data_IF_032490198459
#
_entry.id   IF_032490198459
#
_cell.length_a   1.000
_cell.length_b   1.000
_cell.length_c   1.000
_cell.angle_alpha   90.00
_cell.angle_beta   90.00
_cell.angle_gamma   90.00
#
_symmetry.space_group_name_H-M   'P 1'
#
loop_
_entity.id
_entity.type
_entity.pdbx_description
1 polymer ?
#
# COMPACT_ATOMS: atom_id res chain seq x y z
N UNK A 1 45.20 17.94 8.56
CA UNK A 1 44.23 17.94 9.73
C UNK A 1 43.08 19.14 9.42
N UNK A 2 42.99 20.29 8.28
CA UNK A 2 42.44 21.02 7.58
C UNK A 2 40.72 20.96 7.37
N UNK A 3 40.81 19.66 7.33
CA UNK A 3 39.67 19.41 5.94
C UNK A 3 38.50 19.26 7.07
N UNK A 4 38.44 18.56 8.14
CA UNK A 4 38.05 18.11 9.01
C UNK A 4 37.17 19.14 10.05
N UNK A 5 38.26 20.19 10.10
CA UNK A 5 37.83 21.23 10.90
C UNK A 5 36.55 21.77 10.47
N UNK A 6 36.58 21.99 9.13
CA UNK A 6 35.51 22.97 8.72
C UNK A 6 34.43 22.06 8.52
N UNK A 7 34.45 21.10 7.94
CA UNK A 7 33.11 20.00 7.87
C UNK A 7 32.31 20.05 9.52
N UNK A 8 32.95 20.28 10.80
CA UNK A 8 32.26 19.62 12.15
C UNK A 8 31.53 21.46 12.05
N UNK A 9 32.76 22.53 11.83
CA UNK A 9 32.04 23.75 12.10
C UNK A 9 30.29 24.21 11.38
N UNK A 10 30.16 23.05 10.40
CA UNK A 10 29.39 23.94 9.39
C UNK A 10 27.98 22.82 9.77
N UNK A 11 28.25 21.74 10.64
CA UNK A 11 27.64 20.96 11.50
C UNK A 11 26.69 21.85 12.94
N UNK A 12 27.74 22.47 13.49
CA UNK A 12 27.19 23.31 14.42
C UNK A 12 27.13 24.82 13.81
N UNK A 13 26.19 25.07 12.99
CA UNK A 13 25.74 26.56 12.84
C UNK A 13 24.00 26.18 12.52
N UNK A 14 23.72 26.61 13.78
CA UNK A 14 21.99 26.15 13.40
C UNK A 14 20.33 26.33 12.45
N UNK A 15 21.65 27.58 11.70
CA UNK A 15 21.01 28.10 10.25
C UNK A 15 20.90 27.69 9.05
N UNK A 16 21.74 26.72 9.16
CA UNK A 16 22.23 25.42 7.86
C UNK A 16 22.12 24.10 8.42
N UNK A 17 22.23 23.46 9.55
CA UNK A 17 21.58 22.47 10.63
C UNK A 17 19.76 21.85 10.41
N UNK A 18 19.07 22.84 10.95
CA UNK A 18 17.68 23.07 10.72
C UNK A 18 17.04 22.49 9.34
N UNK A 19 17.86 23.08 7.98
CA UNK A 19 17.03 22.87 6.89
C UNK A 19 17.54 21.72 6.08
N UNK A 20 18.73 20.81 6.73
CA UNK A 20 19.37 19.72 6.11
C UNK A 20 18.65 18.50 7.01
N UNK A 21 18.30 19.07 8.34
CA UNK A 21 17.25 18.24 9.09
C UNK A 21 16.01 17.75 8.84
N UNK A 22 15.53 18.74 8.09
CA UNK A 22 14.46 18.94 7.23
C UNK A 22 14.35 18.00 5.70
N UNK A 23 15.47 18.38 4.83
CA UNK A 23 15.60 17.55 3.85
C UNK A 23 16.26 15.81 4.26
N UNK A 24 16.82 15.28 5.22
CA UNK A 24 17.22 14.06 5.65
C UNK A 24 15.49 13.96 6.32
N UNK A 25 15.09 14.52 7.10
CA UNK A 25 13.82 13.83 7.71
C UNK A 25 12.57 13.66 6.24
N UNK A 26 12.62 14.54 5.23
CA UNK A 26 12.15 14.60 4.07
C UNK A 26 12.35 13.29 3.51
N UNK A 27 13.36 13.21 3.25
CA UNK A 27 13.75 12.01 2.58
C UNK A 27 13.54 10.57 2.73
N UNK A 28 14.16 10.49 4.61
CA UNK A 28 13.87 9.06 4.58
C UNK A 28 12.17 9.03 4.81
N UNK A 29 11.20 9.99 5.14
CA UNK A 29 9.83 9.94 4.88
C UNK A 29 9.61 9.53 3.41
N UNK A 30 10.67 10.09 2.73
CA UNK A 30 10.11 9.93 1.82
C UNK A 30 10.78 8.40 0.60
N UNK A 31 11.78 7.79 0.84
CA UNK A 31 12.05 6.54 0.99
C UNK A 31 11.23 5.66 1.45
N UNK A 32 10.67 6.03 3.18
CA UNK A 32 9.24 5.08 4.16
C UNK A 32 8.26 5.10 3.35
N UNK A 33 7.82 6.08 2.23
CA UNK A 33 6.64 6.03 1.41
C UNK A 33 6.55 5.94 0.21
N UNK A 34 7.70 4.88 -0.65
CA UNK A 34 8.03 4.49 -1.26
C UNK A 34 7.31 3.20 -1.29
N UNK A 35 6.25 2.80 -2.01
CA UNK A 35 5.69 1.53 -1.99
C UNK A 35 6.74 0.54 -2.39
N UNK A 36 7.06 -0.35 -1.09
CA UNK A 36 7.98 -1.23 -1.36
C UNK A 36 7.66 -2.73 -1.98
N UNK A 37 8.09 -2.73 -3.32
CA UNK A 37 7.51 -4.41 -4.19
C UNK A 37 7.66 -5.47 -2.98
N UNK A 38 6.15 -5.43 -2.19
CA UNK A 38 6.07 -6.26 -1.35
C UNK A 38 5.91 -7.74 -2.00
N UNK A 39 6.53 -8.56 -1.75
CA UNK A 39 6.43 -9.81 -2.07
C UNK A 39 4.77 -10.76 -1.79
N UNK A 40 4.07 -11.68 -2.76
CA UNK A 40 2.80 -11.86 -2.30
C UNK A 40 3.27 -12.82 -1.30
N UNK A 41 2.24 -12.32 0.25
CA UNK A 41 2.15 -13.26 1.21
C UNK A 41 1.38 -14.68 0.83
N UNK A 42 2.12 -15.46 1.61
CA UNK A 42 1.61 -16.76 1.13
C UNK A 42 0.37 -16.97 1.08
N UNK A 43 -0.69 -16.15 2.12
CA UNK A 43 -1.88 -16.53 2.27
C UNK A 43 -2.41 -16.12 0.48
N UNK A 44 -1.99 -15.11 -0.11
CA UNK A 44 -2.32 -14.00 -1.14
C UNK A 44 -2.05 -15.50 -2.71
N UNK A 45 -0.87 -15.77 -2.49
CA UNK A 45 -0.08 -16.72 -2.92
C UNK A 45 -0.72 -17.65 -3.45
N UNK A 46 -1.42 -18.44 -2.33
CA UNK A 46 -2.36 -19.79 -2.24
C UNK A 46 -3.83 -18.96 -2.97
N UNK A 47 -4.23 -18.30 -2.85
CA UNK A 47 -5.22 -17.58 -3.59
C UNK A 47 -5.35 -17.32 -4.89
N UNK A 48 -3.94 -16.54 -5.33
CA UNK A 48 -3.81 -16.71 -6.92
C UNK A 48 -3.56 -17.67 -7.33
N UNK A 49 -3.28 -18.59 -6.90
CA UNK A 49 -2.94 -20.04 -7.52
C UNK A 49 -4.06 -20.17 -8.04
N UNK A 50 -5.34 -20.40 -6.70
CA UNK A 50 -6.77 -21.14 -6.91
C UNK A 50 -7.36 -20.33 -8.04
N UNK A 51 -7.33 -18.94 -7.95
CA UNK A 51 -7.67 -18.45 -9.56
C UNK A 51 -7.44 -18.43 -10.51
N UNK A 52 -5.96 -19.13 -10.51
CA UNK A 52 -5.20 -19.24 -12.42
C UNK A 52 -5.65 -20.64 -11.76
N UNK A 53 -5.98 -21.66 -11.26
CA UNK A 53 -5.74 -23.29 -11.79
C UNK A 53 -7.67 -23.32 -12.08
N UNK A 54 -8.45 -22.33 -11.69
CA UNK A 54 -9.62 -22.03 -11.98
C UNK A 54 -9.94 -21.74 -13.52
N UNK A 55 -8.88 -20.51 -13.41
CA UNK A 55 -8.82 -20.12 -15.19
C UNK A 55 -8.30 -21.29 -15.88
N UNK A 56 -7.15 -22.10 -15.82
CA UNK A 56 -6.67 -23.27 -16.50
C UNK A 56 -7.47 -23.77 -16.40
N UNK A 57 -8.18 -24.64 -15.77
CA UNK A 57 -9.57 -25.47 -15.93
C UNK A 57 -11.35 -25.11 -16.66
N UNK A 58 -10.79 -23.88 -16.82
CA UNK A 58 -12.27 -23.27 -17.64
C UNK A 58 -11.95 -22.93 -18.94
N UNK A 59 -10.70 -23.03 -19.55
CA UNK A 59 -10.02 -22.59 -20.67
C UNK A 59 -10.66 -23.77 -21.52
N UNK A 60 -10.80 -22.92 -22.88
CA UNK A 60 -11.40 -23.94 -23.64
C UNK A 60 -10.04 -24.69 -24.72
N UNK A 61 -10.46 -25.68 -24.63
CA UNK A 61 -9.39 -27.01 -25.08
C UNK A 61 -9.13 -27.03 -26.48
N UNK A 62 -7.64 -26.97 -26.65
CA UNK A 62 -7.16 -27.45 -28.03
C UNK A 62 -7.14 -28.73 -28.45
N UNK A 63 -7.16 -29.01 -29.71
CA UNK A 63 -6.91 -29.82 -30.01
C UNK A 63 -5.18 -30.11 -30.42
N UNK A 64 -4.96 -30.09 -29.47
CA UNK A 64 -3.05 -30.45 -29.43
C UNK A 64 -2.21 -29.35 -28.75
N UNK A 65 -1.32 -29.47 -28.71
CA UNK A 65 0.30 -28.32 -27.77
C UNK A 65 -0.07 -27.18 -29.27
N UNK A 66 -1.04 -25.93 -28.85
CA UNK A 66 -0.55 -24.60 -29.31
C UNK A 66 0.28 -23.90 -28.95
N UNK A 67 0.93 -22.86 -29.72
CA UNK A 67 1.44 -22.14 -28.99
C UNK A 67 0.54 -20.94 -28.66
N UNK A 68 1.25 -20.75 -27.54
CA UNK A 68 0.72 -19.78 -26.45
C UNK A 68 1.79 -18.23 -25.81
N UNK A 69 1.15 -17.38 -25.98
CA UNK A 69 2.19 -16.40 -25.18
C UNK A 69 1.09 -15.47 -24.27
N UNK A 70 1.58 -15.51 -22.86
CA UNK A 70 1.25 -15.21 -21.80
C UNK A 70 1.50 -13.68 -21.52
N UNK A 71 1.22 -12.76 -21.87
CA UNK A 71 1.70 -10.81 -21.40
C UNK A 71 1.50 -10.68 -20.05
N UNK A 72 2.23 -9.96 -19.30
CA UNK A 72 2.02 -9.39 -17.83
C UNK A 72 0.72 -8.82 -17.50
N UNK A 73 0.25 -9.22 -16.38
CA UNK A 73 -1.16 -8.81 -16.29
C UNK A 73 -0.58 -7.47 -15.62
N UNK A 74 -1.94 -7.06 -16.02
CA UNK A 74 -1.85 -5.39 -15.22
C UNK A 74 -2.26 -5.30 -13.91
N UNK A 75 -2.03 -4.58 -12.83
CA UNK A 75 -1.41 -4.71 -11.27
C UNK A 75 -1.29 -6.06 -10.52
N UNK A 76 -0.32 -6.49 -11.69
CA UNK A 76 1.03 -7.88 -11.09
C UNK A 76 2.44 -7.00 -11.15
N UNK A 77 2.45 -5.98 -9.89
CA UNK A 77 3.92 -5.18 -9.91
C UNK A 77 5.15 -6.65 -9.74
N UNK A 78 5.08 -8.02 -8.96
CA UNK A 78 5.87 -8.79 -8.84
C UNK A 78 6.07 -9.29 -9.82
N UNK A 79 4.98 -9.45 -10.93
CA UNK A 79 4.90 -10.77 -11.85
C UNK A 79 4.43 -11.77 -11.60
N UNK A 80 4.71 -12.22 -9.82
CA UNK A 80 4.62 -13.53 -9.87
C UNK A 80 2.88 -14.01 -9.96
N UNK A 81 1.41 -13.58 -10.49
CA UNK A 81 0.67 -13.88 -10.41
C UNK A 81 0.42 -14.68 -11.73
N UNK A 82 1.52 -13.70 -12.86
CA UNK A 82 1.55 -13.95 -14.33
C UNK A 82 2.59 -15.39 -14.34
N UNK A 83 3.48 -15.26 -13.30
CA UNK A 83 4.21 -16.69 -13.75
C UNK A 83 3.63 -17.80 -12.98
N UNK A 84 2.90 -17.32 -12.15
CA UNK A 84 1.77 -18.95 -11.79
C UNK A 84 0.72 -19.12 -13.48
N UNK A 85 0.58 -18.13 -13.22
CA UNK A 85 -0.66 -18.46 -14.63
C UNK A 85 0.27 -19.25 -16.50
N UNK A 86 1.50 -18.85 -16.09
CA UNK A 86 2.35 -19.04 -17.41
C UNK A 86 2.53 -20.87 -17.12
N UNK A 87 3.19 -20.92 -15.75
CA UNK A 87 3.21 -22.19 -15.25
C UNK A 87 2.04 -23.22 -15.33
N UNK A 88 0.92 -22.53 -15.25
CA UNK A 88 -0.25 -23.31 -15.11
C UNK A 88 -0.62 -23.92 -16.02
N UNK A 89 -0.59 -23.18 -16.86
CA UNK A 89 -0.99 -22.95 -18.41
C UNK A 89 0.36 -24.25 -19.64
N UNK A 90 1.45 -23.76 -18.99
CA UNK A 90 2.29 -24.97 -19.36
C UNK A 90 1.94 -26.60 -19.03
N UNK A 91 1.80 -26.58 -17.85
CA UNK A 91 1.27 -27.83 -17.01
C UNK A 91 0.58 -28.47 -17.55
N UNK A 92 -0.46 -27.96 -18.21
CA UNK A 92 -1.63 -28.71 -19.00
C UNK A 92 -1.57 -29.47 -20.02
N UNK A 93 -0.87 -29.26 -20.55
CA UNK A 93 -0.11 -29.73 -21.66
C UNK A 93 -0.64 -29.67 -23.03
N UNK A 94 -1.67 -28.77 -22.96
CA UNK A 94 -2.80 -27.85 -23.92
C UNK A 94 -2.13 -26.77 -25.00
N UNK A 95 -0.95 -26.00 -24.11
CA UNK A 95 -0.47 -24.92 -24.37
C UNK A 95 1.13 -24.73 -24.21
N UNK A 96 1.93 -24.72 -25.39
CA UNK A 96 3.11 -24.63 -25.57
C UNK A 96 3.49 -22.92 -25.01
N UNK A 97 3.32 -23.04 -23.63
CA UNK A 97 3.74 -21.12 -23.27
C UNK A 97 5.51 -20.65 -23.39
N UNK A 98 5.38 -19.70 -25.01
CA UNK A 98 6.66 -19.06 -24.95
C UNK A 98 7.34 -18.57 -23.75
N UNK A 99 9.16 -18.84 -23.47
CA UNK A 99 9.40 -18.52 -22.43
C UNK A 99 9.79 -17.13 -22.35
N UNK A 100 10.31 -16.59 -20.72
CA UNK A 100 10.47 -14.96 -20.90
C UNK A 100 11.30 -14.45 -22.10
N UNK A 101 12.69 -15.03 -22.07
CA UNK A 101 13.48 -14.05 -23.27
C UNK A 101 12.74 -14.30 -24.25
N UNK A 102 12.13 -15.03 -24.88
CA UNK A 102 11.30 -14.86 -26.77
C UNK A 102 10.42 -13.41 -26.02
N UNK A 103 9.37 -13.28 -25.63
CA UNK A 103 8.91 -12.63 -24.96
C UNK A 103 9.47 -11.13 -24.92
N UNK A 104 10.77 -11.02 -24.01
CA UNK A 104 11.45 -10.02 -23.82
C UNK A 104 12.08 -9.42 -25.23
N UNK A 105 12.22 -10.52 -26.47
CA UNK A 105 12.94 -10.14 -27.29
C UNK A 105 11.81 -9.50 -28.55
N UNK A 106 10.42 -9.96 -28.72
CA UNK A 106 9.25 -9.73 -28.71
C UNK A 106 9.05 -7.87 -28.69
N UNK A 107 8.96 -7.98 -27.44
CA UNK A 107 9.10 -6.81 -27.05
C UNK A 107 9.99 -5.58 -27.54
N UNK A 108 11.14 -6.25 -26.96
CA UNK A 108 12.46 -4.87 -27.94
C UNK A 108 11.94 -4.88 -29.48
N UNK A 109 11.65 -6.08 -30.11
CA UNK A 109 11.35 -5.42 -31.92
C UNK A 109 10.43 -4.89 -32.20
N UNK A 110 9.18 -4.98 -31.23
CA UNK A 110 8.29 -3.93 -31.07
C UNK A 110 8.45 -2.25 -30.64
N UNK A 111 9.75 -2.23 -30.22
CA UNK A 111 9.79 -0.63 -29.38
C UNK A 111 9.03 -0.69 -28.33
N UNK A 112 8.06 -1.34 -27.90
CA UNK A 112 7.14 -1.29 -26.97
C UNK A 112 7.76 -0.93 -25.56
N UNK A 113 7.56 0.27 -24.84
CA UNK A 113 8.15 0.55 -23.76
C UNK A 113 7.75 0.06 -22.19
N UNK A 114 6.74 -0.75 -22.48
CA UNK A 114 6.04 -0.87 -21.32
C UNK A 114 5.78 -2.44 -21.58
N UNK A 115 6.06 -3.49 -20.40
CA UNK A 115 5.63 -4.87 -20.45
C UNK A 115 4.35 -5.39 -20.69
N UNK A 116 3.18 -4.07 -21.61
CA UNK A 116 1.86 -4.66 -21.27
C UNK A 116 1.20 -3.76 -23.03
N UNK A 117 0.53 -4.92 -23.46
CA UNK A 117 -0.25 -4.40 -24.64
C UNK A 117 -1.33 -3.58 -23.93
N UNK A 118 -1.49 -2.07 -24.55
CA UNK A 118 -2.18 -1.39 -24.47
C UNK A 118 -3.64 -1.49 -25.41
N UNK A 119 -3.92 -2.34 -26.03
CA UNK A 119 -5.06 -2.61 -27.02
C UNK A 119 -4.54 -3.97 -27.38
N UNK A 120 -5.98 -4.08 -27.69
CA UNK A 120 -5.91 -5.51 -28.58
C UNK A 120 -5.17 -6.06 -29.65
N UNK A 121 -5.25 -4.91 -30.49
CA UNK A 121 -4.30 -5.24 -31.78
C UNK A 121 -2.76 -5.15 -31.71
N UNK A 122 -2.45 -4.39 -30.55
CA UNK A 122 -0.72 -4.88 -30.04
C UNK A 122 -0.63 -5.81 -28.77
N UNK A 123 -1.70 -6.44 -28.55
CA UNK A 123 -1.32 -7.93 -28.07
C UNK A 123 -1.63 -8.94 -29.30
N UNK A 124 -2.38 -8.55 -30.05
CA UNK A 124 -2.48 -9.85 -31.65
C UNK A 124 -1.11 -9.68 -32.17
N UNK A 125 -0.91 -8.41 -32.50
CA UNK A 125 0.98 -8.51 -33.35
C UNK A 125 1.60 -8.97 -32.75
N UNK A 126 1.51 -8.78 -31.24
CA UNK A 126 2.74 -9.15 -30.32
C UNK A 126 2.83 -10.69 -30.43
N UNK A 127 1.56 -11.54 -30.19
CA UNK A 127 1.16 -12.89 -30.91
C UNK A 127 1.60 -13.65 -32.29
N UNK A 128 1.10 -12.67 -33.05
CA UNK A 128 1.66 -12.95 -34.96
C UNK A 128 3.63 -12.89 -34.58
N UNK A 129 4.17 -11.88 -34.10
CA UNK A 129 5.50 -11.67 -34.10
C UNK A 129 6.23 -12.82 -33.23
N UNK A 130 5.35 -13.40 -32.61
CA UNK A 130 6.02 -14.70 -31.55
C UNK A 130 5.12 -15.98 -32.02
N UNK A 131 4.44 -15.74 -33.32
CA UNK A 131 3.45 -16.82 -33.93
C UNK A 131 2.94 -17.90 -32.99
N UNK A 132 2.55 -17.01 -31.71
CA UNK A 132 1.87 -17.57 -30.90
C UNK A 132 0.00 -17.67 -31.30
N UNK A 133 -0.66 -18.91 -31.56
CA UNK A 133 -1.67 -18.88 -31.94
C UNK A 133 -2.51 -18.50 -30.87
N UNK A 134 -2.39 -18.33 -29.23
CA UNK A 134 -3.33 -17.58 -28.44
C UNK A 134 -2.73 -16.74 -27.57
N UNK A 135 -2.81 -15.60 -27.27
CA UNK A 135 -2.77 -14.31 -26.51
C UNK A 135 -3.20 -14.12 -25.43
N UNK A 136 -2.63 -14.24 -24.06
CA UNK A 136 -3.52 -14.06 -22.94
C UNK A 136 -2.65 -13.06 -22.26
N UNK A 137 -4.22 -11.60 -22.05
CA UNK A 137 -3.83 -11.00 -21.66
C UNK A 137 -5.16 -10.44 -20.99
N UNK A 138 -4.42 -9.20 -19.80
CA UNK A 138 -5.42 -8.91 -18.74
C UNK A 138 -4.73 -8.31 -17.36
N UNK A 139 -5.62 -8.19 -16.71
CA UNK A 139 -5.18 -7.71 -15.20
C UNK A 139 -5.74 -8.11 -13.91
N UNK A 140 -5.03 -8.12 -12.66
CA UNK A 140 -5.17 -8.61 -11.02
C UNK A 140 -6.26 -7.20 -10.68
N UNK A 141 -7.07 -7.21 -10.66
CA UNK A 141 -8.50 -6.03 -10.31
C UNK A 141 -7.99 -6.13 -8.50
N UNK A 142 -8.07 -7.46 -8.21
CA UNK A 142 -8.30 -7.50 -6.69
C UNK A 142 -7.30 -8.17 -6.24
N UNK A 143 -6.29 -8.01 -5.32
CA UNK A 143 -5.70 -8.95 -4.50
C UNK A 143 -5.25 -8.49 -3.01
N UNK A 144 -6.78 -9.12 -2.31
CA UNK A 144 -7.03 -8.45 -1.19
C UNK A 144 -7.05 -9.41 -0.31
N UNK A 145 -6.24 -9.02 1.18
CA UNK A 145 -6.15 -9.70 2.32
C UNK A 145 -6.72 -9.04 3.41
N UNK A 146 -7.90 -8.56 3.38
CA UNK A 146 -8.74 -7.48 4.40
C UNK A 146 -9.42 -8.61 5.62
N UNK A 147 -8.69 -8.39 6.36
CA UNK A 147 -9.29 -8.67 7.89
C UNK A 147 -9.94 -10.09 8.10
N UNK A 148 -10.72 -10.60 7.48
CA UNK A 148 -11.50 -11.98 7.20
C UNK A 148 -11.60 -12.44 5.86
N UNK A 149 -11.68 -11.83 5.09
CA UNK A 149 -12.19 -11.84 3.42
C UNK A 149 -10.87 -12.11 2.55
N UNK A 150 -10.59 -12.98 1.95
CA UNK A 150 -9.46 -12.76 1.45
C UNK A 150 -9.97 -12.93 -0.15
N UNK A 151 -9.82 -12.01 -1.16
CA UNK A 151 -10.51 -12.36 -2.74
C UNK A 151 -9.40 -11.69 -3.30
N UNK A 152 -9.27 -12.90 -4.62
CA UNK A 152 -8.21 -12.86 -6.19
C UNK A 152 -9.59 -12.86 -7.18
N UNK A 153 -9.52 -11.30 -7.42
CA UNK A 153 -9.76 -11.26 -8.99
C UNK A 153 -9.12 -10.98 -10.39
N UNK A 154 -8.83 -11.89 -11.00
CA UNK A 154 -8.31 -11.61 -12.48
C UNK A 154 -9.32 -11.34 -13.87
N UNK A 155 -8.92 -10.81 -14.38
CA UNK A 155 -9.49 -10.33 -16.03
C UNK A 155 -9.14 -10.74 -16.91
N UNK A 156 -9.02 -11.97 -17.80
CA UNK A 156 -8.27 -12.44 -18.48
C UNK A 156 -8.88 -12.26 -20.02
N UNK A 157 -8.30 -11.64 -20.79
CA UNK A 157 -8.35 -11.79 -22.27
C UNK A 157 -7.90 -12.86 -23.05
N UNK A 158 -8.37 -13.82 -24.23
CA UNK A 158 -7.66 -14.76 -24.65
C UNK A 158 -8.17 -13.79 -25.92
N UNK A 159 -6.84 -13.72 -27.02
CA UNK A 159 -7.11 -13.31 -28.38
C UNK A 159 -6.81 -14.68 -29.05
N UNK A 160 -6.89 -15.06 -30.29
CA UNK A 160 -6.80 -16.10 -31.28
C UNK A 160 -6.55 -14.68 -32.69
N UNK A 161 -4.86 -15.23 -32.52
CA UNK A 161 -4.15 -14.23 -33.60
C UNK A 161 -4.83 -14.92 -35.32
N UNK A 162 -5.00 -16.33 -35.41
CA UNK A 162 -5.67 -16.98 -36.44
C UNK A 162 -6.84 -16.42 -37.01
N UNK A 163 -8.35 -16.27 -35.66
CA UNK A 163 -9.73 -15.39 -36.08
C UNK A 163 -10.25 -14.40 -35.65
N UNK A 164 -8.87 -13.26 -36.14
CA UNK A 164 -9.23 -11.52 -35.96
C UNK A 164 -9.32 -11.41 -34.68
N UNK A 165 -9.71 -11.80 -33.27
CA UNK A 165 -10.72 -11.86 -32.87
C UNK A 165 -10.61 -12.46 -31.07
N UNK A 166 -11.57 -11.92 -30.48
CA UNK A 166 -11.28 -11.95 -29.14
C UNK A 166 -11.68 -13.61 -28.72
N UNK A 167 -11.53 -14.47 -28.77
CA UNK A 167 -11.66 -15.63 -28.36
C UNK A 167 -12.35 -16.00 -26.92
N UNK A 168 -11.62 -15.32 -26.01
CA UNK A 168 -12.26 -15.32 -24.40
C UNK A 168 -12.26 -13.85 -24.10
N UNK A 169 -13.41 -13.35 -23.36
CA UNK A 169 -12.78 -12.56 -22.43
C UNK A 169 -13.68 -12.60 -21.00
N UNK A 170 -13.44 -13.15 -19.87
CA UNK A 170 -14.33 -13.68 -18.54
C UNK A 170 -12.82 -12.89 -17.53
N UNK A 171 -13.77 -12.85 -16.70
CA UNK A 171 -13.50 -12.87 -14.94
C UNK A 171 -13.69 -13.83 -14.22
N UNK A 172 -12.39 -14.13 -13.23
CA UNK A 172 -13.04 -15.22 -12.22
C UNK A 172 -12.23 -14.95 -11.19
N UNK A 173 -12.87 -15.13 -9.90
CA UNK A 173 -12.96 -14.79 -8.51
C UNK A 173 -12.68 -16.36 -7.75
N UNK A 174 -11.85 -15.92 -7.13
CA UNK A 174 -11.51 -17.13 -5.74
C UNK A 174 -11.61 -15.89 -4.53
N UNK A 175 -12.55 -16.80 -3.82
CA UNK A 175 -12.75 -16.21 -2.48
C UNK A 175 -12.53 -17.44 -1.30
N UNK A 176 -11.82 -16.97 -0.68
CA UNK A 176 -11.65 -17.53 0.89
C UNK A 176 -11.81 -17.18 2.16
N UNK A 177 -12.68 -17.23 2.58
CA UNK A 177 -13.61 -16.89 3.83
C UNK A 177 -14.87 -17.33 4.19
N UNK A 178 -14.77 -17.75 5.29
CA UNK A 178 -15.74 -18.87 6.36
C UNK A 178 -17.49 -17.39 6.07
N UNK A 179 -18.31 -17.88 5.10
CA UNK A 179 -19.54 -17.34 5.92
C UNK A 179 -19.57 -16.68 7.13
N UNK A 180 -19.48 -17.12 7.97
CA UNK A 180 -19.54 -16.55 9.39
C UNK A 180 -18.68 -14.98 9.39
N UNK A 181 -18.49 -14.17 8.65
CA UNK A 181 -17.77 -12.84 8.55
C UNK A 181 -19.23 -12.17 8.40
N UNK A 182 -20.42 -12.44 8.24
CA UNK A 182 -21.93 -11.27 8.09
C UNK A 182 -22.55 -11.53 9.56
N UNK A 183 -21.72 -12.06 10.30
CA UNK A 183 -22.38 -12.52 11.39
C UNK A 183 -21.53 -11.94 13.19
N UNK A 184 -20.35 -12.08 12.74
CA UNK A 184 -19.16 -12.13 14.20
C UNK A 184 -18.23 -10.78 14.18
N UNK A 185 -18.51 -10.05 14.97
CA UNK A 185 -17.67 -9.27 15.35
C UNK A 185 -16.33 -9.48 15.79
N UNK A 186 -15.43 -9.57 15.33
CA UNK A 186 -13.77 -9.69 15.18
C UNK A 186 -13.42 -9.04 16.48
N UNK A 187 -12.88 -10.20 17.39
CA UNK A 187 -12.10 -9.90 18.54
C UNK A 187 -10.51 -9.24 18.16
N UNK A 188 -10.43 -9.87 17.11
CA UNK A 188 -9.04 -8.84 16.72
C UNK A 188 -8.94 -7.51 16.24
N UNK A 189 -9.91 -7.11 15.79
CA UNK A 189 -9.86 -5.84 15.11
C UNK A 189 -10.24 -4.72 16.01
N UNK A 190 -11.03 -5.01 17.26
CA UNK A 190 -11.76 -4.26 18.58
C UNK A 190 -10.26 -4.16 19.55
N UNK A 191 -9.65 -5.03 19.62
CA UNK A 191 -8.45 -5.04 19.91
C UNK A 191 -7.24 -4.44 19.78
N UNK A 192 -7.17 -3.98 18.50
CA UNK A 192 -6.11 -3.21 17.79
C UNK A 192 -6.59 -2.15 17.80
N UNK A 193 -7.93 -2.34 17.75
CA UNK A 193 -8.43 -0.34 17.77
C UNK A 193 -8.29 0.54 19.20
N UNK A 194 -9.13 -0.85 20.46
CA UNK A 194 -8.63 -0.56 21.37
C UNK A 194 -7.14 -0.09 21.99
N UNK A 195 -6.23 -0.77 21.70
CA UNK A 195 -4.61 -0.16 21.80
C UNK A 195 -4.52 0.50 21.36
N UNK A 196 -4.67 0.86 20.28
CA UNK A 196 -4.27 2.29 19.05
C UNK A 196 -5.13 3.78 20.41
N UNK A 197 -6.56 3.23 21.19
CA UNK A 197 -7.39 4.78 21.31
C UNK A 197 -6.26 4.62 22.84
N UNK A 198 -5.97 3.62 23.68
CA UNK A 198 -5.22 3.78 24.51
C UNK A 198 -3.92 4.25 24.23
N UNK A 199 -3.24 4.05 23.89
CA UNK A 199 -2.03 4.75 23.17
C UNK A 199 -1.81 6.29 22.80
N UNK A 200 -2.99 6.40 22.67
CA UNK A 200 -3.54 7.88 21.80
C UNK A 200 -3.46 8.43 23.42
N UNK A 201 -4.44 7.77 24.20
CA UNK A 201 -4.83 8.58 25.29
C UNK A 201 -4.01 9.09 25.86
N UNK A 202 -2.95 7.47 26.05
CA UNK A 202 -1.41 8.08 27.47
C UNK A 202 -0.53 8.78 26.42
N UNK A 203 -0.18 8.88 25.86
CA UNK A 203 0.57 10.50 24.82
C UNK A 203 -0.04 11.62 24.94
N UNK A 204 -1.20 12.23 24.84
CA UNK A 204 -1.81 13.17 25.13
C UNK A 204 -1.95 13.70 26.88
N UNK A 205 -1.85 12.69 27.51
CA UNK A 205 -1.77 12.54 29.30
C UNK A 205 -0.53 12.86 29.49
N UNK A 206 0.73 12.32 28.54
CA UNK A 206 1.78 12.27 29.30
C UNK A 206 2.71 13.33 28.46
N UNK A 207 2.19 13.74 27.33
CA UNK A 207 2.84 14.54 26.64
C UNK A 207 3.10 16.34 27.69
N UNK A 208 1.88 16.63 28.35
CA UNK A 208 1.75 18.10 29.03
C UNK A 208 2.65 17.82 30.35
N UNK A 209 2.56 16.42 31.08
CA UNK A 209 3.08 15.51 32.25
C UNK A 209 4.85 15.91 32.18
N UNK A 210 5.25 15.43 31.10
CA UNK A 210 6.45 15.27 30.81
C UNK A 210 7.42 16.76 30.79
N UNK A 211 6.37 17.47 30.34
CA UNK A 211 6.75 18.96 29.73
C UNK A 211 6.31 19.97 31.17
N UNK A 212 5.42 19.38 32.09
CA UNK A 212 5.19 20.20 33.32
C UNK A 212 6.29 20.98 33.91
N UNK A 213 7.54 21.47 33.76
CA UNK A 213 8.69 22.34 33.43
C UNK A 213 8.47 23.59 32.90
N UNK A 214 7.99 22.97 31.83
CA UNK A 214 7.73 24.16 30.45
C UNK A 214 6.01 24.75 31.04
N UNK A 215 5.15 23.79 31.09
CA UNK A 215 4.01 24.67 31.51
C UNK A 215 4.05 25.67 32.56
N UNK A 216 4.80 25.33 33.60
CA UNK A 216 5.25 26.25 34.86
C UNK A 216 5.62 27.51 34.35
N UNK A 217 6.57 27.88 33.44
CA UNK A 217 7.03 29.09 32.81
C UNK A 217 6.10 29.32 31.87
N UNK A 218 5.59 28.56 31.50
CA UNK A 218 4.56 29.17 30.50
C UNK A 218 3.27 29.83 30.98
N UNK A 219 3.25 29.67 32.38
CA UNK A 219 1.89 29.96 33.23
C UNK A 219 2.57 30.94 33.86
N UNK A 220 3.43 30.93 33.95
CA UNK A 220 4.21 31.75 34.95
C UNK A 220 3.97 33.37 34.42
N UNK A 221 3.96 33.55 33.16
CA UNK A 221 4.05 34.27 32.26
C UNK A 221 2.77 35.28 32.39
N UNK A 222 1.62 34.39 32.99
CA UNK A 222 -0.09 35.30 33.05
C UNK A 222 -0.32 35.83 31.90
N UNK A 223 0.04 35.29 30.39
CA UNK A 223 -0.14 35.51 28.99
C UNK A 223 -1.38 34.72 28.53
N UNK A 224 -2.49 34.90 28.02
CA UNK A 224 -3.43 34.51 27.34
C UNK A 224 -3.05 33.88 26.02
N UNK A 225 -2.20 34.65 25.49
CA UNK A 225 -1.78 34.22 24.14
C UNK A 225 -0.69 33.03 24.26
N UNK A 226 0.54 33.29 24.97
CA UNK A 226 0.96 32.19 24.70
C UNK A 226 0.64 30.64 25.93
N UNK A 227 -0.23 30.87 26.97
CA UNK A 227 -0.91 29.59 27.10
C UNK A 227 -1.66 29.10 25.83
N UNK A 228 -2.21 29.38 24.49
CA UNK A 228 -3.26 29.20 23.63
C UNK A 228 -2.12 28.56 22.80
N UNK A 229 -1.17 29.46 22.71
CA UNK A 229 0.20 28.81 21.62
C UNK A 229 0.69 27.43 21.81
N UNK A 230 0.54 27.35 23.51
CA UNK A 230 1.48 25.69 24.26
C UNK A 230 0.40 24.80 23.63
N UNK A 231 -1.33 25.37 24.27
CA UNK A 231 -2.31 24.53 23.82
C UNK A 231 -2.59 23.76 21.89
N UNK A 232 -1.80 24.60 21.33
CA UNK A 232 -2.37 24.63 20.20
C UNK A 232 -1.23 23.80 19.66
N UNK A 233 0.61 23.81 20.20
CA UNK A 233 1.80 23.22 19.85
C UNK A 233 1.05 21.36 20.49
N UNK A 234 0.37 21.04 21.64
CA UNK A 234 0.46 20.10 22.37
C UNK A 234 -0.52 19.19 21.55
N UNK A 235 -1.66 20.12 20.57
CA UNK A 235 -2.99 19.31 20.27
C UNK A 235 -2.26 19.14 18.36
N UNK A 236 -1.27 19.80 17.83
CA UNK A 236 -0.71 19.31 16.72
C UNK A 236 -0.06 18.39 17.09
N UNK A 237 0.81 18.55 18.23
CA UNK A 237 1.59 17.03 18.47
C UNK A 237 0.27 15.09 18.63
N UNK A 238 -0.44 15.77 19.15
CA UNK A 238 -1.58 14.55 19.65
C UNK A 238 -2.01 14.30 17.83
N UNK A 239 -2.51 15.32 17.08
CA UNK A 239 -3.03 15.04 15.48
C UNK A 239 -2.10 14.51 15.21
N UNK A 240 -0.26 14.57 14.90
CA UNK A 240 0.23 13.68 13.96
C UNK A 240 0.60 12.62 14.77
N UNK A 241 0.56 12.24 16.18
CA UNK A 241 0.32 11.18 16.77
C UNK A 241 -0.83 10.06 16.23
N UNK A 242 -1.69 10.46 16.25
CA UNK A 242 -3.14 9.80 15.78
C UNK A 242 -3.27 9.89 14.36
N UNK A 243 -2.69 10.66 13.65
CA UNK A 243 -2.48 10.25 12.14
C UNK A 243 -1.25 9.30 11.56
N UNK A 244 -0.12 9.19 12.48
CA UNK A 244 0.67 8.23 13.10
C UNK A 244 -0.17 6.48 12.92
N UNK A 245 -0.59 6.34 14.10
CA UNK A 245 -1.50 5.28 14.39
C UNK A 245 -2.36 5.00 13.55
N UNK A 246 -3.24 5.75 13.07
CA UNK A 246 -4.05 5.55 11.40
C UNK A 246 -3.12 5.06 10.41
N UNK A 247 -1.93 4.86 10.34
CA UNK A 247 -1.09 4.61 8.83
C UNK A 247 -1.05 5.87 7.94
N UNK A 248 -0.87 7.13 8.79
CA UNK A 248 -1.07 8.20 7.43
C UNK A 248 -1.87 8.15 6.69
N UNK A 249 -3.00 7.42 6.95
CA UNK A 249 -4.09 7.14 5.75
C UNK A 249 -5.13 7.75 5.74
N UNK A 250 -5.43 9.25 5.80
CA UNK A 250 -6.79 9.97 6.09
C UNK A 250 -7.75 9.65 4.80
N UNK A 251 -7.72 9.17 3.57
CA UNK A 251 -8.86 9.27 2.63
C UNK A 251 -9.83 9.13 3.02
N UNK A 252 -10.32 8.61 3.85
CA UNK A 252 -11.76 7.84 4.23
C UNK A 252 -12.57 9.25 5.22
N UNK A 253 -13.73 9.71 4.66
CA UNK A 253 -14.52 10.59 5.56
C UNK A 253 -14.42 10.10 7.07
N UNK A 254 -14.50 8.88 7.09
CA UNK A 254 -14.83 8.08 8.61
C UNK A 254 -13.81 8.59 9.79
N UNK A 255 -12.29 8.28 8.79
CA UNK A 255 -11.16 8.63 9.39
C UNK A 255 -11.18 10.28 10.06
N UNK A 256 -11.30 10.98 8.58
CA UNK A 256 -11.44 12.46 8.92
C UNK A 256 -12.44 13.21 10.02
N UNK A 257 -13.44 12.51 9.99
CA UNK A 257 -14.27 12.95 10.95
C UNK A 257 -13.73 12.26 12.86
N UNK A 258 -13.23 11.52 12.45
CA UNK A 258 -12.38 10.60 13.67
C UNK A 258 -11.20 11.38 14.20
N UNK A 259 -10.55 12.26 13.75
CA UNK A 259 -9.13 12.95 13.32
C UNK A 259 -9.75 13.84 13.94
N UNK A 260 -10.84 14.64 13.40
CA UNK A 260 -11.58 16.04 13.84
C UNK A 260 -12.01 16.37 15.40
N UNK A 261 -12.85 14.49 15.63
CA UNK A 261 -12.25 14.59 17.44
C UNK A 261 -11.54 14.10 17.95
N UNK A 262 -10.48 13.76 17.67
CA UNK A 262 -9.40 13.71 17.91
C UNK A 262 -8.48 14.97 18.82
N UNK A 263 -8.77 15.90 17.73
CA UNK A 263 -8.26 17.62 17.89
C UNK A 263 -9.28 18.12 18.80
N UNK A 264 -10.46 17.74 18.87
CA UNK A 264 -11.31 18.51 20.50
C UNK A 264 -10.97 18.15 20.91
N UNK A 265 -11.02 16.64 21.51
CA UNK A 265 -10.53 16.05 22.89
C UNK A 265 -9.70 15.96 23.50
N UNK A 266 -8.57 16.08 22.23
CA UNK A 266 -6.89 16.47 23.12
C UNK A 266 -6.86 17.55 23.16
N UNK A 267 -7.52 18.64 22.61
CA UNK A 267 -7.47 20.07 22.95
C UNK A 267 -8.05 20.65 24.55
N UNK A 268 -8.92 19.86 24.76
CA UNK A 268 -10.10 20.32 25.69
C UNK A 268 -9.31 19.19 27.32
N UNK A 269 -9.08 18.31 27.12
CA UNK A 269 -7.44 17.25 28.23
C UNK A 269 -6.60 18.23 28.28
N UNK A 270 -5.72 18.70 27.15
CA UNK A 270 -4.60 18.84 27.52
C UNK A 270 -4.81 20.53 28.97
N UNK A 271 -6.04 21.26 27.75
CA UNK A 271 -6.49 22.53 28.45
C UNK A 271 -6.47 21.92 30.25
N UNK A 272 -6.99 21.27 29.98
CA UNK A 272 -7.69 20.84 32.09
C UNK A 272 -6.40 19.88 32.28
N UNK A 273 -5.45 19.09 31.83
CA UNK A 273 -4.06 18.64 31.85
C UNK A 273 -3.36 20.01 32.61
N UNK A 274 -3.37 20.98 31.86
CA UNK A 274 -2.57 22.09 32.31
C UNK A 274 -2.90 22.93 33.19
N UNK A 275 -4.27 23.26 33.16
CA UNK A 275 -4.99 23.84 34.32
C UNK A 275 -4.60 23.30 35.94
N UNK A 276 -4.68 21.89 35.76
CA UNK A 276 -4.62 20.95 36.99
C UNK A 276 -2.85 21.16 37.47
N UNK A 277 -1.91 21.07 36.59
CA UNK A 277 0.03 21.62 36.60
C UNK A 277 -0.22 22.94 37.67
N UNK A 278 -0.94 23.68 37.00
CA UNK A 278 -0.88 25.34 37.80
C UNK A 278 -1.71 25.61 38.93
N UNK A 279 -2.78 24.45 39.63
CA UNK A 279 -3.14 24.38 40.90
C UNK A 279 -2.03 23.65 41.57
N UNK A 280 -1.15 22.70 41.01
CA UNK A 280 -0.22 22.15 42.04
C UNK A 280 1.36 22.78 41.98
N UNK A 281 1.18 23.74 41.34
CA UNK A 281 3.07 25.04 40.91
C UNK A 281 2.19 25.51 42.47
N UNK A 282 1.22 26.30 42.56
CA UNK A 282 1.26 27.25 43.53
C UNK A 282 1.06 26.69 45.14
#
# INVERSE_FOLDING_TARGET
MGLISKSVSLLLNPRATVPLLIVATGWGVFHYLLPEKKELDESRRELALDTVNKITSELPRTDGMEKALVLPLENDPTGEVTGMLRSSLDSTGMYQVLDRPTLDRILNDLHLPERRAASLEEARKMGETGQARFVFSGEVRELSNLQDRRRCEIALAVIDTTTSGLALRRTWTSEAGTLAALGGGSSGGVKVFLLKTLLLFFFVIALPVITFKLVQIVVAQESNAVNLFMLIGYTVADLLFAFFLMGFDASSASRQTALALVVIAAFWLNYKICDRIEALGR
#
